data_IF_133411940325
#
_entry.id   IF_133411940325
#
_cell.length_a   1.000
_cell.length_b   1.000
_cell.length_c   1.000
_cell.angle_alpha   90.00
_cell.angle_beta   90.00
_cell.angle_gamma   90.00
#
_symmetry.space_group_name_H-M   'P 1'
#
loop_
_entity.id
_entity.type
_entity.pdbx_description
1 polymer ?
#
# COMPACT_ATOMS: atom_id res chain seq x y z
N UNK A 1 -16.47 21.17 59.42
CA UNK A 1 -14.85 20.69 58.74
C UNK A 1 -15.12 20.42 57.33
N UNK A 2 -16.37 19.35 57.37
CA UNK A 2 -17.02 18.91 56.22
C UNK A 2 -17.13 18.79 55.03
N UNK A 3 -17.74 20.18 54.90
CA UNK A 3 -18.31 20.42 53.50
C UNK A 3 -16.45 20.65 52.76
N UNK A 4 -15.34 21.24 53.21
CA UNK A 4 -13.94 20.98 52.94
C UNK A 4 -13.26 19.90 52.23
N UNK A 5 -13.50 19.17 52.73
CA UNK A 5 -13.46 17.56 52.81
C UNK A 5 -14.32 16.63 51.69
N UNK A 6 -15.73 16.99 51.40
CA UNK A 6 -16.32 17.01 49.99
C UNK A 6 -15.63 17.46 48.86
N UNK A 7 -15.57 18.80 48.58
CA UNK A 7 -15.21 19.83 47.78
C UNK A 7 -13.70 19.00 47.34
N UNK A 8 -12.93 18.88 47.97
CA UNK A 8 -11.57 18.33 47.34
C UNK A 8 -11.81 16.94 47.60
N UNK A 9 -12.42 15.62 47.68
CA UNK A 9 -13.21 14.91 46.98
C UNK A 9 -13.95 14.64 45.73
N UNK A 10 -14.24 15.95 45.42
CA UNK A 10 -15.24 15.97 44.25
C UNK A 10 -14.08 16.16 42.82
N UNK A 11 -13.14 17.25 43.55
CA UNK A 11 -12.64 18.40 42.52
C UNK A 11 -11.61 17.12 42.38
N UNK A 12 -11.22 15.96 43.30
CA UNK A 12 -9.89 14.84 42.91
C UNK A 12 -10.63 13.74 42.04
N UNK A 13 -12.22 13.19 41.91
CA UNK A 13 -13.14 12.36 41.03
C UNK A 13 -13.22 12.96 39.86
N UNK A 14 -13.34 14.21 39.60
CA UNK A 14 -13.64 14.97 38.01
C UNK A 14 -11.85 14.83 37.10
N UNK A 15 -10.71 14.92 38.05
CA UNK A 15 -9.30 15.13 37.71
C UNK A 15 -9.31 13.56 37.05
N UNK A 16 -9.81 12.21 37.81
CA UNK A 16 -9.21 10.92 37.72
C UNK A 16 -10.37 10.47 36.59
N UNK A 17 -11.86 11.15 36.44
CA UNK A 17 -12.47 10.83 35.01
C UNK A 17 -12.13 11.16 33.75
N UNK A 18 -11.32 12.76 33.84
CA UNK A 18 -10.79 12.96 32.53
C UNK A 18 -9.54 12.06 32.05
N UNK A 19 -8.60 11.42 33.33
CA UNK A 19 -7.52 9.90 32.43
C UNK A 19 -7.93 9.04 32.11
N UNK A 20 -9.29 9.09 31.59
CA UNK A 20 -9.29 7.66 30.69
C UNK A 20 -8.99 8.04 29.42
N UNK A 21 -7.76 7.88 29.49
CA UNK A 21 -7.58 8.32 28.09
C UNK A 21 -7.59 7.00 27.30
N UNK A 22 -8.24 7.18 26.62
CA UNK A 22 -8.42 5.97 24.84
C UNK A 22 -6.97 5.91 24.84
N UNK A 23 -6.91 4.49 25.03
CA UNK A 23 -5.78 3.69 24.56
C UNK A 23 -5.95 3.93 22.95
N UNK A 24 -5.21 4.18 22.65
CA UNK A 24 -4.96 4.01 20.56
C UNK A 24 -5.21 2.60 20.97
N UNK A 25 -6.46 2.59 19.54
CA UNK A 25 -6.50 0.81 19.08
C UNK A 25 -5.40 0.14 19.12
N UNK A 26 -4.91 -1.08 19.77
CA UNK A 26 -3.92 -2.00 19.77
C UNK A 26 -4.00 -2.87 18.06
N UNK A 27 -4.75 -2.91 17.68
CA UNK A 27 -5.66 -3.78 16.48
C UNK A 27 -6.57 -2.72 15.44
N UNK A 28 -6.45 -1.89 14.27
CA UNK A 28 -6.56 -1.35 13.53
C UNK A 28 -7.21 -2.61 12.43
N UNK A 29 -8.29 -2.71 12.14
CA UNK A 29 -8.89 -3.73 11.05
C UNK A 29 -9.54 -2.87 9.92
N UNK A 30 -9.00 -3.13 9.23
CA UNK A 30 -9.26 -2.30 7.61
C UNK A 30 -9.85 -3.18 6.73
N UNK A 31 -11.86 -2.52 6.37
CA UNK A 31 -12.38 -3.80 5.32
C UNK A 31 -11.75 -3.61 3.68
N UNK A 32 -11.22 -4.85 3.60
CA UNK A 32 -11.44 -5.18 2.51
C UNK A 32 -12.78 -5.80 1.64
N UNK A 33 -12.54 -5.25 0.51
CA UNK A 33 -13.73 -5.45 -0.13
C UNK A 33 -13.74 -7.20 -0.73
N UNK A 34 -14.58 -7.81 0.04
CA UNK A 34 -14.31 -9.76 0.25
C UNK A 34 -14.25 -10.11 -0.79
N UNK A 35 -13.43 -9.73 -1.85
CA UNK A 35 -13.90 -10.25 -3.13
C UNK A 35 -12.21 -10.09 -4.03
N UNK A 36 -11.30 -9.69 -3.63
CA UNK A 36 -10.06 -9.64 -3.74
C UNK A 36 -9.23 -10.97 -3.99
N UNK A 37 -8.67 -11.07 -5.05
CA UNK A 37 -7.65 -12.61 -5.17
C UNK A 37 -6.28 -12.43 -4.53
N UNK A 38 -5.76 -11.05 -4.49
CA UNK A 38 -4.78 -10.75 -4.52
C UNK A 38 -4.64 -9.73 -3.36
N UNK A 39 -3.57 -9.51 -2.85
CA UNK A 39 -3.14 -8.08 -1.89
C UNK A 39 -1.81 -8.44 -1.25
N UNK A 40 -1.14 -7.08 -1.15
CA UNK A 40 -0.04 -6.82 -1.36
C UNK A 40 0.36 -5.85 0.03
N UNK A 41 0.86 -5.91 1.25
CA UNK A 41 2.03 -5.04 2.34
C UNK A 41 2.85 -4.47 2.22
N UNK A 42 2.83 -3.31 1.77
CA UNK A 42 4.02 -2.74 2.42
C UNK A 42 4.45 -1.86 3.46
N UNK A 43 5.17 -1.92 3.89
CA UNK A 43 5.36 -1.78 5.16
C UNK A 43 6.34 -0.24 4.87
N UNK A 44 5.83 0.95 5.17
CA UNK A 44 6.83 1.98 4.86
C UNK A 44 7.60 3.06 5.75
N UNK A 45 8.16 2.18 6.92
CA UNK A 45 8.63 2.76 7.97
C UNK A 45 7.90 3.63 8.59
N UNK A 46 8.87 4.76 8.86
CA UNK A 46 8.17 6.04 9.09
C UNK A 46 7.26 7.24 8.25
N UNK A 47 6.64 6.77 7.17
CA UNK A 47 5.73 6.97 6.43
C UNK A 47 4.33 5.90 6.11
N UNK A 48 4.52 5.23 7.50
CA UNK A 48 3.22 4.19 7.67
C UNK A 48 2.95 2.91 6.70
N UNK A 49 1.93 2.91 5.73
CA UNK A 49 1.73 1.36 5.44
C UNK A 49 0.78 1.87 3.88
N UNK A 50 1.60 1.08 2.58
CA UNK A 50 0.66 0.83 1.88
C UNK A 50 0.15 -0.71 1.52
N UNK A 51 -1.34 -0.66 1.42
CA UNK A 51 -2.21 -1.76 1.13
C UNK A 51 -2.56 -1.61 -0.57
N UNK A 52 -2.47 -2.68 -0.78
CA UNK A 52 -2.26 -2.60 -2.31
C UNK A 52 -3.68 -4.34 -2.24
N UNK A 53 -4.25 -4.27 -3.05
CA UNK A 53 -5.12 -5.50 -3.44
C UNK A 53 -6.03 -5.57 -4.94
N UNK A 54 -6.08 -6.47 -5.73
CA UNK A 54 -6.77 -6.31 -6.86
C UNK A 54 -8.48 -6.61 -6.44
N UNK A 55 -9.21 -5.92 -7.33
CA UNK A 55 -10.71 -5.69 -7.02
C UNK A 55 -11.19 -7.00 -7.58
N UNK A 56 -12.53 -7.34 -7.52
CA UNK A 56 -13.01 -8.59 -8.54
C UNK A 56 -13.94 -7.12 -9.57
N UNK A 57 -13.87 -6.53 -9.09
CA UNK A 57 -15.02 -5.39 -10.58
C UNK A 57 -13.69 -4.95 -11.26
N UNK A 58 -13.52 -5.84 -12.15
CA UNK A 58 -12.99 -5.64 -13.65
C UNK A 58 -13.67 -4.20 -14.29
N UNK A 59 -12.85 -3.68 -14.51
CA UNK A 59 -13.39 -2.45 -15.35
C UNK A 59 -13.77 -2.85 -16.68
N UNK A 60 -13.36 -3.49 -17.31
CA UNK A 60 -14.03 -3.72 -18.61
C UNK A 60 -13.37 -5.77 -18.25
N UNK A 61 -13.61 -6.35 -19.68
CA UNK A 61 -13.66 -7.70 -19.36
C UNK A 61 -11.92 -8.35 -19.23
N UNK A 62 -11.21 -6.83 -20.19
CA UNK A 62 -9.78 -7.56 -20.10
C UNK A 62 -8.89 -6.75 -19.41
N UNK A 63 -9.24 -6.02 -18.16
CA UNK A 63 -8.39 -5.51 -16.96
C UNK A 63 -8.91 -5.51 -15.62
N UNK A 64 -8.61 -5.41 -14.78
CA UNK A 64 -8.11 -5.69 -12.89
C UNK A 64 -7.92 -4.38 -12.98
N UNK A 65 -9.10 -3.66 -11.22
CA UNK A 65 -8.68 -3.16 -11.18
C UNK A 65 -7.50 -3.17 -9.81
N UNK A 66 -6.30 -2.40 -9.95
CA UNK A 66 -6.15 -2.32 -8.44
C UNK A 66 -5.92 -1.34 -7.60
N UNK A 67 -6.52 -1.65 -6.48
CA UNK A 67 -6.91 -0.36 -5.00
C UNK A 67 -5.85 -0.15 -4.42
N UNK A 68 -4.95 1.06 -4.17
CA UNK A 68 -4.28 1.38 -3.59
C UNK A 68 -4.47 2.15 -2.21
N UNK A 69 -4.76 1.70 -1.05
CA UNK A 69 -5.08 2.65 0.38
C UNK A 69 -3.68 3.05 0.85
N UNK A 70 -3.29 4.22 1.50
CA UNK A 70 -2.05 4.70 2.10
C UNK A 70 -2.63 5.03 3.22
N UNK A 71 -1.86 4.53 4.46
CA UNK A 71 -1.82 5.27 5.88
C UNK A 71 -1.25 5.76 6.25
N UNK A 72 -1.61 6.50 7.17
CA UNK A 72 0.08 6.87 7.83
C UNK A 72 0.44 6.66 9.08
N UNK A 73 1.32 6.95 9.82
CA UNK A 73 1.78 5.96 11.10
C UNK A 73 0.63 6.23 12.43
N UNK A 74 -0.32 6.69 12.03
CA UNK A 74 -1.49 6.84 12.76
C UNK A 74 -2.76 5.42 12.22
N UNK A 75 -2.46 4.91 10.81
CA UNK A 75 -3.49 4.22 10.63
C UNK A 75 -4.84 5.14 9.96
N UNK A 76 -4.25 6.20 9.90
CA UNK A 76 -5.20 7.05 9.00
C UNK A 76 -5.36 7.11 7.74
N UNK A 77 -6.27 7.02 6.79
CA UNK A 77 -6.15 6.69 5.13
C UNK A 77 -6.30 8.68 4.45
N UNK A 78 -4.89 8.56 3.70
CA UNK A 78 -4.72 9.85 3.11
C UNK A 78 -4.71 9.79 1.63
N UNK A 79 -4.50 8.82 1.26
CA UNK A 79 -5.03 8.25 -0.17
C UNK A 79 -5.73 6.86 -0.08
N UNK A 80 -6.98 7.16 -1.20
CA UNK A 80 -7.46 5.64 -1.99
C UNK A 80 -7.38 5.89 -3.85
N UNK A 81 -7.01 5.36 -4.22
CA UNK A 81 -7.16 5.63 -5.77
C UNK A 81 -6.96 3.86 -6.38
N UNK A 82 -7.62 3.94 -8.16
CA UNK A 82 -7.44 2.55 -8.15
C UNK A 82 -6.71 2.96 -9.73
N UNK A 83 -6.06 2.07 -10.25
CA UNK A 83 -5.20 2.01 -11.53
C UNK A 83 -5.94 0.69 -12.32
N UNK A 84 -6.38 0.56 -13.51
CA UNK A 84 -6.59 -0.45 -14.22
C UNK A 84 -5.52 -1.08 -14.77
N UNK A 85 -4.96 -2.37 -14.47
CA UNK A 85 -4.12 -2.89 -14.69
C UNK A 85 -4.98 -4.33 -15.49
N UNK A 86 -3.72 -4.76 -16.80
CA UNK A 86 -4.63 -5.66 -17.95
C UNK A 86 -4.42 -7.26 -16.84
N UNK A 87 -5.95 -7.86 -17.45
CA UNK A 87 -6.53 -8.99 -17.05
C UNK A 87 -4.45 -10.24 -16.54
N UNK A 88 -4.63 -10.76 -15.46
CA UNK A 88 -3.32 -11.93 -14.94
C UNK A 88 -2.24 -11.37 -14.37
N UNK A 89 -2.58 -9.85 -14.98
CA UNK A 89 -0.93 -9.10 -14.10
C UNK A 89 -1.41 -9.02 -12.48
N UNK A 90 -0.45 -9.39 -11.94
CA UNK A 90 0.24 -9.44 -10.42
C UNK A 90 1.28 -9.03 -9.82
N UNK A 91 1.54 -8.37 -8.61
CA UNK A 91 2.83 -7.71 -8.38
C UNK A 91 3.68 -8.91 -7.86
N UNK A 92 4.91 -9.04 -8.75
CA UNK A 92 6.29 -9.82 -8.68
C UNK A 92 7.10 -9.25 -7.45
N UNK A 93 7.14 -7.64 -7.54
CA UNK A 93 8.39 -7.07 -6.71
C UNK A 93 7.53 -5.93 -6.25
N UNK A 94 8.66 -5.32 -4.82
CA UNK A 94 8.76 -4.35 -4.73
C UNK A 94 9.83 -3.41 -4.25
N UNK A 95 10.16 -2.14 -4.55
CA UNK A 95 11.14 -1.65 -3.69
C UNK A 95 10.50 -0.09 -3.23
N UNK A 96 11.27 0.04 -1.81
CA UNK A 96 10.90 1.28 -1.16
C UNK A 96 11.77 2.27 -1.11
N UNK A 97 11.67 3.45 -1.29
CA UNK A 97 12.72 4.39 -0.78
C UNK A 97 12.10 5.62 -0.19
N UNK A 98 12.22 5.86 0.27
CA UNK A 98 11.72 7.21 2.09
C UNK A 98 10.79 8.01 1.38
N UNK A 99 10.21 8.42 -0.27
CA UNK A 99 9.61 9.02 -1.38
C UNK A 99 8.40 8.03 -1.41
N UNK A 100 9.21 7.08 -2.03
CA UNK A 100 8.61 6.49 -3.66
C UNK A 100 8.38 4.88 -3.18
N UNK A 101 7.33 4.28 -3.38
CA UNK A 101 6.99 3.01 -3.57
C UNK A 101 7.13 2.33 -5.01
N UNK A 102 7.90 1.53 -5.44
CA UNK A 102 8.02 0.57 -6.39
C UNK A 102 7.16 -0.64 -6.71
N UNK A 103 5.88 -0.91 -7.34
CA UNK A 103 5.70 -2.05 -7.65
C UNK A 103 5.96 -2.80 -9.20
N UNK A 104 6.31 -3.97 -9.27
CA UNK A 104 6.20 -4.43 -10.81
C UNK A 104 5.46 -5.27 -10.87
N UNK A 105 4.59 -4.97 -11.49
CA UNK A 105 3.63 -6.23 -12.28
C UNK A 105 3.95 -6.49 -13.53
N UNK A 106 3.84 -7.91 -13.69
CA UNK A 106 3.61 -8.93 -14.89
C UNK A 106 2.60 -9.57 -14.95
N UNK A 107 2.08 -10.22 -16.05
CA UNK A 107 1.86 -11.89 -16.38
C UNK A 107 2.77 -12.59 -16.33
N UNK A 108 2.45 -14.00 -15.86
CA UNK A 108 2.38 -15.21 -16.53
C UNK A 108 2.41 -15.44 -18.56
N UNK A 109 1.53 -14.62 -19.05
CA UNK A 109 0.99 -14.63 -20.37
C UNK A 109 1.61 -13.80 -21.06
N UNK A 110 2.93 -14.32 -22.70
CA UNK A 110 3.43 -14.08 -23.16
C UNK A 110 2.21 -13.00 -24.11
N UNK A 111 2.69 -12.02 -24.64
CA UNK A 111 1.48 -11.35 -25.39
C UNK A 111 2.61 -11.20 -26.84
N UNK A 112 2.33 -11.74 -28.06
CA UNK A 112 3.08 -11.29 -29.21
C UNK A 112 4.43 -11.25 -29.21
N UNK A 113 4.92 -12.27 -28.75
CA UNK A 113 6.67 -12.98 -28.12
C UNK A 113 6.97 -11.77 -27.52
N UNK A 114 6.44 -10.81 -26.82
CA UNK A 114 7.01 -10.09 -25.50
C UNK A 114 6.39 -10.22 -24.32
N UNK A 115 7.32 -10.00 -23.49
CA UNK A 115 6.97 -10.00 -22.06
C UNK A 115 6.50 -8.65 -21.76
N UNK A 116 5.59 -8.58 -21.19
CA UNK A 116 4.53 -6.89 -20.25
C UNK A 116 4.91 -6.58 -19.30
N UNK A 117 5.63 -5.75 -19.04
CA UNK A 117 5.56 -5.03 -17.53
C UNK A 117 5.28 -3.80 -17.42
N UNK A 118 4.16 -3.67 -16.41
CA UNK A 118 3.60 -2.83 -15.35
C UNK A 118 4.75 -2.08 -14.21
N UNK A 119 5.65 -0.80 -14.32
CA UNK A 119 6.27 -0.05 -12.59
C UNK A 119 5.00 0.59 -12.90
N UNK A 120 4.69 0.66 -11.26
CA UNK A 120 3.35 1.27 -10.62
C UNK A 120 4.83 2.30 -9.41
N UNK A 121 5.02 3.28 -9.66
CA UNK A 121 5.93 4.50 -8.46
C UNK A 121 4.25 4.84 -8.06
N UNK A 122 4.02 5.09 -6.75
CA UNK A 122 3.61 5.45 -5.52
C UNK A 122 4.34 6.22 -4.65
N UNK A 123 4.05 7.87 -5.05
CA UNK A 123 4.62 8.97 -3.92
C UNK A 123 4.37 9.25 -2.68
N UNK A 124 4.66 8.53 -1.47
CA UNK A 124 3.77 8.99 -0.04
C UNK A 124 4.11 10.52 0.09
N UNK A 125 4.67 11.04 -0.70
CA UNK A 125 4.78 13.15 -0.02
C UNK A 125 4.03 13.56 -1.05
N UNK A 126 3.88 13.63 -2.15
CA UNK A 126 2.28 14.12 -2.83
C UNK A 126 1.46 13.42 -3.18
N UNK A 127 1.61 11.91 -2.63
CA UNK A 127 0.20 11.04 -2.87
C UNK A 127 -0.23 11.17 -4.43
N UNK A 128 0.84 11.21 -5.17
CA UNK A 128 0.65 10.54 -6.48
C UNK A 128 0.51 9.24 -7.19
N UNK A 129 0.21 8.55 -7.96
CA UNK A 129 0.51 7.63 -8.65
C UNK A 129 0.57 7.69 -9.99
N UNK A 130 2.04 6.99 -10.50
CA UNK A 130 1.91 6.73 -11.39
C UNK A 130 2.71 5.66 -12.80
N UNK A 131 2.35 5.24 -13.91
CA UNK A 131 2.23 3.94 -14.22
C UNK A 131 3.01 4.19 -15.20
N UNK A 132 4.05 2.80 -15.64
CA UNK A 132 5.48 3.44 -16.01
C UNK A 132 5.31 1.70 -17.23
N UNK A 133 4.37 1.48 -18.20
CA UNK A 133 4.87 0.33 -18.79
C UNK A 133 6.14 0.35 -19.45
N UNK A 134 6.44 -0.88 -19.67
CA UNK A 134 7.42 -1.00 -20.76
C UNK A 134 7.88 -2.87 -20.95
N UNK A 135 8.48 -3.61 -22.04
CA UNK A 135 8.51 -4.57 -22.30
C UNK A 135 9.67 -5.14 -22.60
N UNK A 136 9.78 -6.80 -22.93
CA UNK A 136 11.25 -7.08 -22.87
C UNK A 136 11.29 -7.91 -24.30
N UNK A 137 11.87 -8.32 -25.03
CA UNK A 137 11.50 -9.39 -26.70
C UNK A 137 11.92 -10.51 -26.10
N UNK A 138 12.35 -10.95 -24.83
CA UNK A 138 12.79 -12.25 -24.23
C UNK A 138 12.17 -12.19 -23.05
N UNK A 139 11.89 -13.43 -22.74
CA UNK A 139 11.29 -14.01 -21.19
C UNK A 139 12.10 -13.39 -20.63
N UNK A 140 11.63 -12.86 -18.86
CA UNK A 140 12.57 -12.34 -17.74
C UNK A 140 12.04 -12.14 -16.95
N UNK A 141 12.68 -13.09 -15.62
CA UNK A 141 12.13 -12.97 -14.49
C UNK A 141 13.04 -11.96 -13.58
N UNK A 142 11.91 -11.53 -13.07
CA UNK A 142 12.45 -10.50 -11.74
C UNK A 142 13.11 -10.98 -10.85
N UNK A 143 14.29 -10.72 -10.29
CA UNK A 143 15.17 -11.13 -8.91
C UNK A 143 14.84 -10.04 -7.91
N UNK A 144 15.34 -8.79 -8.13
CA UNK A 144 15.60 -7.70 -7.84
C UNK A 144 15.12 -6.16 -7.99
N UNK A 145 14.62 -5.35 -7.34
CA UNK A 145 14.35 -4.13 -8.05
C UNK A 145 14.72 -3.10 -6.78
N UNK A 146 15.21 -2.09 -6.76
CA UNK A 146 15.61 -1.19 -5.53
C UNK A 146 15.70 0.19 -6.55
N UNK A 147 15.79 1.03 -5.58
CA UNK A 147 15.69 2.48 -5.95
C UNK A 147 16.89 3.13 -5.56
N UNK A 148 17.74 3.90 -6.45
CA UNK A 148 19.34 4.50 -6.06
C UNK A 148 19.47 5.92 -6.90
N UNK A 149 19.35 7.23 -6.49
CA UNK A 149 19.48 8.23 -6.92
C UNK A 149 18.36 8.96 -8.09
N UNK A 150 17.43 8.24 -7.52
CA UNK A 150 16.07 8.84 -8.41
C UNK A 150 16.12 7.80 -9.66
N UNK A 151 16.93 6.97 -9.89
CA UNK A 151 17.20 5.98 -10.96
C UNK A 151 16.29 4.37 -10.28
N UNK A 152 15.36 3.80 -11.04
CA UNK A 152 14.99 2.40 -11.28
C UNK A 152 15.79 1.65 -11.46
N UNK A 153 16.72 0.66 -10.62
CA UNK A 153 17.32 -0.74 -11.13
C UNK A 153 16.09 -1.93 -11.35
N UNK A 154 16.61 -2.76 -11.91
CA UNK A 154 15.67 -3.83 -12.27
C UNK A 154 16.69 -5.03 -12.23
N UNK A 155 16.98 -6.08 -11.63
CA UNK A 155 17.66 -6.70 -11.65
C UNK A 155 17.08 -8.61 -12.18
N UNK A 156 17.53 -9.52 -12.72
CA UNK A 156 16.92 -10.83 -13.25
C UNK A 156 17.94 -11.32 -14.15
N UNK A 157 16.69 -12.73 -14.37
CA UNK A 157 17.52 -13.18 -14.86
C UNK A 157 16.38 -14.12 -16.67
N UNK A 158 16.74 -14.50 -17.53
CA UNK A 158 16.21 -15.31 -18.87
C UNK A 158 16.26 -16.79 -18.52
N UNK A 159 15.02 -17.29 -18.16
CA UNK A 159 14.86 -18.70 -17.45
C UNK A 159 15.42 -19.68 -19.16
N UNK A 160 15.87 -20.92 -18.71
CA UNK A 160 15.97 -21.53 -20.26
C UNK A 160 15.07 -21.86 -21.06
#
# INVERSE_FOLDING_TARGET
MDKLLHCLSVSFLIAFCNLVVAQPPLRKEIPLNDHSSQSFICPLDKNGLLVVHSSAYTSDREKTNWVFYFFDTSFNQKFCDSIPVPYQFSIQKSAFDNKNVLLLFSSSDIINDSELFYLIKFNTTNLSLQIIPFSFSFRWKAEWIWIKENQVFLSGFIPP
#
